data_IF_307314015442
#
_entry.id   IF_307314015442
#
_cell.length_a   1.000
_cell.length_b   1.000
_cell.length_c   1.000
_cell.angle_alpha   90.00
_cell.angle_beta   90.00
_cell.angle_gamma   90.00
#
_symmetry.space_group_name_H-M   'P 1'
#
loop_
_entity.id
_entity.type
_entity.pdbx_description
1 polymer ?
#
# COMPACT_ATOMS: atom_id res chain seq x y z
N UNK A 1 -18.83 20.57 -33.24
CA UNK A 1 -18.01 20.45 -32.25
C UNK A 1 -17.75 19.25 -32.37
N UNK A 2 -16.27 18.29 -32.21
CA UNK A 2 -15.96 17.01 -32.23
C UNK A 2 -16.80 16.19 -30.91
N UNK A 3 -16.89 15.20 -31.15
CA UNK A 3 -17.11 14.40 -29.84
C UNK A 3 -15.83 13.72 -29.11
N UNK A 4 -16.09 14.32 -27.70
CA UNK A 4 -15.14 13.76 -26.70
C UNK A 4 -14.40 13.05 -27.20
N UNK A 5 -15.15 11.25 -27.61
CA UNK A 5 -15.03 10.04 -27.85
C UNK A 5 -14.23 9.68 -29.11
N UNK A 6 -14.42 10.82 -29.75
CA UNK A 6 -13.82 11.24 -31.46
C UNK A 6 -12.41 10.98 -30.97
N UNK A 7 -12.02 12.58 -30.27
CA UNK A 7 -10.71 12.95 -30.12
C UNK A 7 -10.02 12.06 -29.31
N UNK A 8 -10.91 10.91 -28.13
CA UNK A 8 -10.21 10.10 -27.49
C UNK A 8 -9.90 8.98 -28.32
N UNK A 9 -10.69 8.36 -28.98
CA UNK A 9 -10.11 7.67 -30.18
C UNK A 9 -9.45 7.87 -31.02
N UNK A 10 -9.09 8.87 -31.46
CA UNK A 10 -7.37 9.59 -32.25
C UNK A 10 -7.22 9.63 -31.21
N UNK A 11 -6.93 10.00 -30.32
CA UNK A 11 -5.86 10.14 -29.38
C UNK A 11 -5.05 8.98 -29.17
N UNK A 12 -6.08 8.06 -28.94
CA UNK A 12 -5.23 6.62 -28.85
C UNK A 12 -4.52 5.59 -29.72
N UNK A 13 -5.26 6.17 -31.15
CA UNK A 13 -4.51 5.66 -32.46
C UNK A 13 -3.40 5.90 -32.86
N UNK A 14 -3.09 7.30 -32.65
CA UNK A 14 -1.70 7.85 -32.48
C UNK A 14 -0.71 7.14 -31.23
N UNK A 15 -1.48 7.26 -30.00
CA UNK A 15 -0.58 6.25 -28.63
C UNK A 15 0.01 5.36 -29.79
N UNK A 16 -0.85 4.49 -30.09
CA UNK A 16 -0.37 3.03 -30.39
C UNK A 16 0.45 2.92 -32.02
N UNK A 17 0.47 3.86 -32.78
CA UNK A 17 1.11 4.29 -33.48
C UNK A 17 2.66 5.10 -33.24
N UNK A 18 2.72 5.56 -32.05
CA UNK A 18 4.10 6.26 -31.41
C UNK A 18 4.49 5.02 -31.00
N UNK A 19 3.94 4.15 -30.10
CA UNK A 19 4.97 2.91 -29.38
C UNK A 19 5.61 2.15 -30.55
N UNK A 20 4.56 1.90 -31.63
CA UNK A 20 5.01 1.16 -32.56
C UNK A 20 5.99 1.74 -33.38
N UNK A 21 6.17 2.85 -33.69
CA UNK A 21 7.78 4.07 -34.62
C UNK A 21 8.90 3.59 -33.24
N UNK A 22 8.74 3.98 -32.00
CA UNK A 22 9.43 3.95 -31.20
C UNK A 22 9.97 2.57 -31.00
N UNK A 23 8.90 1.52 -30.61
CA UNK A 23 9.90 0.15 -30.82
C UNK A 23 10.76 0.20 -32.31
N UNK A 24 10.08 0.38 -33.11
CA UNK A 24 11.32 0.54 -35.10
C UNK A 24 12.56 1.45 -34.55
N UNK A 25 12.26 2.55 -34.52
CA UNK A 25 13.28 3.32 -33.72
C UNK A 25 14.53 2.91 -32.73
N UNK A 26 14.11 2.54 -31.77
CA UNK A 26 15.28 1.63 -30.35
C UNK A 26 15.95 0.21 -31.28
N UNK A 27 14.74 -0.51 -32.84
CA UNK A 27 15.50 -1.61 -32.88
C UNK A 27 16.41 -1.02 -34.00
N UNK A 28 16.16 0.18 -34.80
CA UNK A 28 17.15 0.45 -36.12
C UNK A 28 18.01 1.06 -35.24
N UNK A 29 17.90 1.41 -33.92
CA UNK A 29 19.38 2.17 -33.42
C UNK A 29 20.21 1.23 -32.58
N UNK A 30 19.60 -0.30 -32.74
CA UNK A 30 20.67 -1.00 -32.14
C UNK A 30 21.43 -2.19 -32.72
N UNK A 31 20.22 -2.09 -34.19
CA UNK A 31 21.24 -2.90 -35.14
C UNK A 31 22.20 -1.92 -36.10
N UNK A 32 22.42 -0.42 -35.17
CA UNK A 32 22.86 0.74 -36.27
C UNK A 32 24.65 0.14 -35.99
N UNK A 33 25.18 -0.58 -36.82
CA UNK A 33 26.46 -0.82 -36.55
C UNK A 33 26.97 -0.35 -38.31
N UNK A 34 28.15 0.37 -38.13
CA UNK A 34 29.03 1.31 -38.99
C UNK A 34 29.65 0.62 -40.10
N UNK A 35 30.02 -0.25 -39.51
CA UNK A 35 31.15 -1.89 -40.13
C UNK A 35 30.39 -1.91 -41.43
N UNK A 36 29.64 -1.61 -42.09
CA UNK A 36 28.60 -2.48 -43.32
C UNK A 36 28.77 -0.61 -44.52
N UNK A 37 29.47 -1.14 -45.38
CA UNK A 37 29.21 0.17 -46.67
C UNK A 37 28.27 1.17 -47.04
N UNK A 38 27.30 0.92 -45.99
CA UNK A 38 25.71 1.46 -46.35
C UNK A 38 25.59 2.98 -45.09
N UNK A 39 26.88 3.18 -44.64
CA UNK A 39 26.26 4.40 -43.57
C UNK A 39 25.76 5.35 -43.52
N UNK A 40 25.43 6.13 -44.99
CA UNK A 40 25.22 7.17 -45.19
C UNK A 40 23.38 7.13 -45.40
N UNK A 41 23.32 5.97 -46.06
CA UNK A 41 21.48 5.82 -45.97
C UNK A 41 21.10 5.31 -44.57
N UNK A 42 21.86 4.49 -43.59
CA UNK A 42 21.46 4.01 -42.36
C UNK A 42 21.09 5.50 -41.39
N UNK A 43 22.13 6.23 -41.64
CA UNK A 43 21.75 7.22 -40.99
C UNK A 43 21.17 8.25 -41.30
N UNK A 44 20.70 8.73 -42.60
CA UNK A 44 19.44 9.29 -43.12
C UNK A 44 18.12 8.51 -42.76
N UNK A 45 17.81 7.21 -42.99
CA UNK A 45 16.93 6.67 -42.32
C UNK A 45 16.42 6.65 -40.71
N UNK A 46 17.45 6.90 -39.92
CA UNK A 46 17.58 7.06 -38.17
C UNK A 46 16.91 8.34 -38.33
N UNK A 47 17.68 9.07 -39.03
CA UNK A 47 16.97 11.01 -38.71
C UNK A 47 15.56 11.37 -39.58
N UNK A 48 15.06 10.84 -40.39
CA UNK A 48 13.95 10.37 -40.79
C UNK A 48 12.63 9.83 -39.84
N UNK A 49 13.28 8.79 -39.41
CA UNK A 49 12.44 8.00 -37.99
C UNK A 49 12.46 9.30 -37.23
N UNK A 50 13.23 9.74 -36.46
CA UNK A 50 13.47 10.70 -35.53
C UNK A 50 12.83 11.89 -35.87
N UNK A 51 12.32 12.91 -36.94
CA UNK A 51 11.65 13.80 -37.24
C UNK A 51 10.47 13.17 -37.04
N UNK A 52 9.98 11.93 -38.09
CA UNK A 52 8.45 11.36 -37.97
C UNK A 52 8.23 10.93 -36.26
N UNK A 53 8.62 10.96 -35.27
CA UNK A 53 8.47 10.44 -33.83
C UNK A 53 8.28 12.10 -33.48
N UNK A 54 8.80 12.83 -33.55
CA UNK A 54 9.19 14.12 -33.31
C UNK A 54 7.64 15.07 -33.40
N UNK A 55 6.96 14.73 -35.09
CA UNK A 55 6.24 15.36 -35.29
C UNK A 55 4.59 14.40 -34.82
N UNK A 56 4.40 13.07 -34.89
CA UNK A 56 3.94 12.31 -34.24
C UNK A 56 3.38 13.39 -32.66
N UNK A 57 4.65 13.10 -31.80
CA UNK A 57 4.30 13.59 -30.45
C UNK A 57 3.59 15.36 -30.46
N UNK A 58 4.15 16.05 -31.54
CA UNK A 58 3.43 17.65 -31.63
C UNK A 58 1.88 16.86 -31.77
N UNK A 59 1.70 16.52 -32.80
CA UNK A 59 0.29 15.61 -33.25
C UNK A 59 -0.36 15.29 -31.92
N UNK A 60 -0.07 14.63 -30.78
CA UNK A 60 -0.46 14.12 -29.87
C UNK A 60 -0.50 14.93 -29.08
N UNK A 61 0.01 16.18 -28.50
CA UNK A 61 0.43 17.88 -27.49
C UNK A 61 -1.36 18.21 -28.25
N UNK A 62 -1.01 18.33 -29.74
CA UNK A 62 -2.61 19.04 -30.40
C UNK A 62 -3.85 18.26 -29.68
N UNK A 63 -3.81 17.33 -30.24
CA UNK A 63 -5.08 16.58 -29.84
C UNK A 63 -5.13 16.46 -27.88
N UNK A 64 -4.19 16.41 -27.15
CA UNK A 64 -4.92 16.32 -25.99
C UNK A 64 -5.46 17.51 -25.17
N UNK A 65 -4.65 18.80 -25.88
CA UNK A 65 -5.14 19.93 -25.85
C UNK A 65 -6.62 20.19 -26.45
N UNK A 66 -7.31 19.48 -27.42
CA UNK A 66 -8.41 19.49 -27.92
C UNK A 66 -9.30 18.81 -26.45
N UNK A 67 -8.41 17.74 -26.19
CA UNK A 67 -9.46 16.78 -25.06
C UNK A 67 -9.42 17.87 -23.89
N UNK A 68 -8.22 18.85 -23.35
CA UNK A 68 -8.32 19.56 -22.30
C UNK A 68 -9.52 20.38 -22.27
N UNK A 69 -9.66 21.48 -23.74
CA UNK A 69 -10.37 22.25 -23.92
C UNK A 69 -12.10 21.99 -23.99
N UNK A 70 -11.95 20.19 -24.02
CA UNK A 70 -13.62 20.00 -24.18
C UNK A 70 -14.06 19.78 -22.99
N UNK A 71 -12.89 19.21 -21.55
CA UNK A 71 -13.01 18.48 -20.65
C UNK A 71 -13.77 19.57 -20.11
N UNK A 72 -12.68 21.21 -19.77
CA UNK A 72 -13.15 21.99 -19.20
C UNK A 72 -14.66 22.98 -19.13
N UNK A 73 -14.67 22.72 -20.50
CA UNK A 73 -16.42 22.82 -20.58
C UNK A 73 -17.38 21.86 -20.18
N UNK A 74 -16.94 21.09 -19.86
CA UNK A 74 -18.15 19.48 -19.51
C UNK A 74 -18.03 19.57 -17.86
N UNK A 75 -16.71 19.68 -17.40
CA UNK A 75 -16.48 20.16 -15.92
C UNK A 75 -16.56 18.95 -14.93
N UNK A 76 -16.98 17.27 -15.86
CA UNK A 76 -17.03 16.15 -14.84
C UNK A 76 -15.82 15.73 -14.69
N UNK A 77 -15.53 15.67 -13.33
CA UNK A 77 -14.65 14.66 -12.81
C UNK A 77 -13.45 13.73 -13.47
N UNK A 78 -14.87 12.63 -13.88
CA UNK A 78 -14.39 11.64 -14.68
C UNK A 78 -12.99 11.82 -16.29
N UNK A 79 -13.75 12.83 -16.93
CA UNK A 79 -12.51 13.63 -17.97
C UNK A 79 -11.34 13.89 -17.53
N UNK A 80 -11.08 14.56 -16.01
CA UNK A 80 -10.46 14.99 -15.23
C UNK A 80 -9.39 13.50 -15.21
N UNK A 81 -9.44 12.58 -14.65
CA UNK A 81 -9.08 11.35 -14.59
C UNK A 81 -8.14 10.70 -15.45
N UNK A 82 -8.58 10.93 -16.79
CA UNK A 82 -8.48 10.68 -18.21
C UNK A 82 -7.38 11.25 -19.08
N UNK A 83 -7.79 12.56 -18.73
CA UNK A 83 -6.79 13.37 -18.66
C UNK A 83 -5.06 13.48 -18.49
N UNK A 84 -5.17 13.42 -17.25
CA UNK A 84 -3.79 13.49 -16.39
C UNK A 84 -3.52 11.82 -16.40
N UNK A 85 -4.01 10.88 -17.11
CA UNK A 85 -3.60 9.54 -17.51
C UNK A 85 -2.71 10.43 -18.45
N UNK A 86 -3.75 10.72 -19.61
CA UNK A 86 -3.13 10.60 -21.25
C UNK A 86 -2.01 12.29 -21.31
N UNK A 87 -1.85 12.80 -20.07
CA UNK A 87 -0.52 13.93 -19.55
C UNK A 87 0.56 12.60 -19.16
N UNK A 88 0.42 11.95 -18.39
CA UNK A 88 1.65 10.83 -18.09
C UNK A 88 2.37 10.02 -18.86
N UNK A 89 1.23 9.80 -20.00
CA UNK A 89 1.24 9.12 -20.94
C UNK A 89 1.92 9.54 -21.85
N UNK A 90 2.13 10.88 -22.43
CA UNK A 90 3.04 11.79 -22.80
C UNK A 90 4.67 11.83 -22.49
N UNK A 91 4.55 12.31 -21.08
CA UNK A 91 6.00 12.60 -20.65
C UNK A 91 6.58 11.16 -20.74
N UNK A 92 6.09 10.24 -20.99
CA UNK A 92 6.85 8.68 -20.76
C UNK A 92 7.23 8.84 -22.05
N UNK A 93 6.74 8.88 -23.10
CA UNK A 93 6.69 8.61 -24.37
C UNK A 93 8.13 10.06 -24.84
N UNK A 94 7.70 11.21 -24.20
CA UNK A 94 8.77 11.98 -24.37
C UNK A 94 10.30 11.77 -23.91
N UNK A 95 10.19 11.11 -22.35
CA UNK A 95 11.18 10.41 -21.51
C UNK A 95 12.39 9.72 -22.55
N UNK A 96 10.99 8.36 -22.95
CA UNK A 96 11.36 7.28 -24.07
C UNK A 96 12.53 7.77 -24.97
N UNK A 97 11.87 9.01 -25.73
CA UNK A 97 12.47 9.56 -27.03
C UNK A 97 14.14 10.09 -26.80
N UNK A 98 13.84 10.77 -26.03
CA UNK A 98 15.12 11.54 -25.19
C UNK A 98 15.76 10.48 -25.14
N UNK A 99 15.78 9.05 -24.50
CA UNK A 99 16.68 8.38 -23.92
C UNK A 99 17.18 7.92 -25.38
N UNK A 100 16.27 7.05 -25.78
CA UNK A 100 16.90 6.75 -27.16
C UNK A 100 17.61 8.01 -27.90
N UNK A 101 17.55 8.74 -28.41
CA UNK A 101 17.77 9.96 -28.96
C UNK A 101 19.74 10.16 -27.86
N UNK A 102 19.66 9.90 -26.63
CA UNK A 102 21.22 9.61 -26.54
C UNK A 102 22.13 8.46 -25.94
N UNK A 103 21.20 7.87 -26.65
CA UNK A 103 21.70 6.47 -26.77
C UNK A 103 22.53 6.83 -28.46
N UNK A 104 21.45 7.23 -29.49
CA UNK A 104 22.02 7.42 -30.80
C UNK A 104 23.20 8.29 -30.46
N UNK A 105 23.44 9.68 -29.60
CA UNK A 105 24.69 10.36 -29.48
C UNK A 105 25.34 9.65 -29.06
N UNK A 106 25.52 8.95 -28.23
CA UNK A 106 26.97 8.08 -27.44
C UNK A 106 27.08 6.89 -28.49
N UNK A 107 26.42 6.34 -29.42
CA UNK A 107 27.05 5.85 -30.40
C UNK A 107 27.52 6.17 -31.38
N UNK A 108 27.48 7.57 -31.88
CA UNK A 108 27.53 8.64 -32.82
C UNK A 108 29.27 9.18 -32.41
N UNK A 109 29.34 9.60 -30.75
CA UNK A 109 30.22 9.73 -30.55
C UNK A 109 31.46 8.74 -30.51
N UNK A 110 30.97 7.83 -29.55
CA UNK A 110 31.56 6.31 -29.88
C UNK A 110 32.46 6.11 -31.22
N UNK A 111 31.65 6.27 -32.39
CA UNK A 111 32.22 6.29 -33.46
C UNK A 111 33.36 6.93 -34.46
N UNK A 112 33.12 8.27 -33.76
CA UNK A 112 33.93 8.86 -34.40
C UNK A 112 35.68 9.10 -33.04
N UNK A 113 35.29 8.58 -32.15
CA UNK A 113 36.60 8.23 -31.12
C UNK A 113 37.03 6.59 -32.06
N UNK A 114 36.30 5.88 -31.78
CA UNK A 114 36.84 4.37 -32.69
C UNK A 114 37.21 4.41 -34.70
N UNK A 115 36.54 5.42 -35.15
CA UNK A 115 36.81 5.84 -36.70
C UNK A 115 37.17 7.51 -36.71
N UNK A 116 38.72 7.84 -36.33
CA UNK A 116 39.11 9.14 -36.55
C UNK A 116 40.04 8.81 -38.08
N UNK A 117 39.53 7.12 -38.37
CA UNK A 117 40.06 7.31 -39.57
C UNK A 117 39.83 7.79 -41.20
N UNK A 118 37.98 7.57 -40.64
CA UNK A 118 37.87 8.10 -42.21
C UNK A 118 37.90 9.27 -42.81
N UNK A 119 38.59 10.26 -42.03
CA UNK A 119 39.06 11.75 -42.70
C UNK A 119 40.64 11.36 -43.01
N UNK A 120 41.25 10.35 -42.34
CA UNK A 120 42.61 9.81 -42.46
C UNK A 120 43.43 8.77 -42.96
N UNK A 121 42.14 8.34 -43.62
CA UNK A 121 42.75 6.81 -44.58
C UNK A 121 43.39 7.12 -45.81
N UNK A 122 42.45 8.22 -46.58
CA UNK A 122 42.96 8.70 -47.63
C UNK A 122 43.98 9.20 -47.83
N UNK A 123 44.66 9.92 -46.72
CA UNK A 123 46.02 10.56 -46.72
C UNK A 123 47.29 9.07 -46.37
N UNK A 124 46.70 8.29 -45.74
CA UNK A 124 47.74 7.12 -45.21
C UNK A 124 47.72 6.15 -46.39
N UNK A 125 46.41 5.94 -47.00
CA UNK A 125 46.51 4.73 -48.23
C UNK A 125 47.46 5.79 -49.38
N UNK A 126 47.29 7.10 -49.55
CA UNK A 126 47.82 7.40 -50.45
C UNK A 126 49.46 7.55 -50.51
N UNK A 127 49.94 8.05 -49.15
CA UNK A 127 51.21 7.83 -48.22
C UNK A 127 51.74 6.15 -48.91
N UNK A 128 51.24 5.50 -48.34
CA UNK A 128 51.60 4.17 -48.01
C UNK A 128 51.55 3.47 -49.73
N UNK A 129 50.81 4.23 -50.51
CA UNK A 129 50.95 3.78 -52.25
C UNK A 129 52.06 4.56 -52.63
N UNK A 130 52.66 5.71 -52.02
CA UNK A 130 53.86 6.69 -52.45
C UNK A 130 55.02 5.49 -52.33
N UNK A 131 55.22 4.58 -51.01
CA UNK A 131 56.09 4.12 -50.42
C UNK A 131 56.55 2.73 -51.05
N UNK A 132 54.92 2.30 -51.41
CA UNK A 132 55.06 1.11 -52.37
C UNK A 132 55.52 1.78 -54.08
N UNK A 133 55.69 2.59 -54.04
CA UNK A 133 55.98 2.44 -55.49
C UNK A 133 57.48 2.67 -55.93
N UNK A 134 58.06 3.16 -54.39
CA UNK A 134 59.60 3.22 -54.93
C UNK A 134 60.55 1.86 -54.91
N UNK A 135 61.54 2.14 -55.41
CA UNK A 135 62.34 0.88 -56.21
C UNK A 135 63.14 0.30 -54.66
N UNK A 136 63.45 -1.02 -55.32
CA UNK A 136 64.29 -1.68 -53.85
C UNK A 136 65.62 -1.08 -53.03
N UNK A 137 66.31 -0.26 -53.95
CA UNK A 137 67.61 0.04 -54.08
C UNK A 137 67.59 0.90 -52.43
N UNK A 138 66.47 1.22 -52.00
CA UNK A 138 66.22 2.92 -50.79
C UNK A 138 65.41 1.61 -49.97
N UNK A 139 65.73 0.55 -49.46
CA UNK A 139 65.34 -0.48 -48.39
C UNK A 139 65.57 0.46 -47.03
N UNK A 140 66.49 1.13 -46.67
CA UNK A 140 66.71 1.81 -45.86
C UNK A 140 65.63 3.25 -45.08
N UNK A 141 66.03 3.72 -46.36
CA UNK A 141 65.09 5.20 -46.22
C UNK A 141 63.84 4.76 -46.77
N UNK A 142 62.85 3.54 -46.92
CA UNK A 142 61.51 3.39 -46.66
C UNK A 142 61.77 3.23 -45.38
N UNK A 143 62.87 2.27 -44.88
CA UNK A 143 62.51 1.95 -42.99
C UNK A 143 62.50 3.20 -42.26
N UNK A 144 63.53 3.88 -42.62
CA UNK A 144 63.41 5.24 -41.67
C UNK A 144 62.04 6.01 -42.07
N UNK A 145 61.75 6.70 -42.82
CA UNK A 145 60.46 6.98 -43.73
C UNK A 145 59.22 6.91 -42.94
N UNK A 146 59.28 5.04 -43.01
CA UNK A 146 58.39 4.51 -42.19
C UNK A 146 58.20 4.70 -40.62
N UNK A 147 59.59 4.35 -40.35
CA UNK A 147 59.52 4.83 -38.47
C UNK A 147 59.28 6.01 -38.43
N UNK A 148 59.72 7.09 -38.93
CA UNK A 148 59.04 8.78 -38.88
C UNK A 148 57.82 8.71 -38.77
N UNK A 149 57.08 7.68 -39.96
CA UNK A 149 55.74 7.86 -39.95
C UNK A 149 55.20 7.59 -38.60
N UNK A 150 55.83 6.66 -37.91
CA UNK A 150 55.36 5.33 -37.45
C UNK A 150 55.45 6.54 -35.71
N UNK A 151 56.28 7.13 -35.67
CA UNK A 151 56.89 8.30 -34.62
C UNK A 151 56.13 9.54 -34.19
N UNK A 152 55.27 10.05 -35.64
CA UNK A 152 54.41 10.77 -35.60
C UNK A 152 52.80 10.67 -35.71
N UNK A 153 52.54 9.36 -36.08
CA UNK A 153 51.26 8.71 -35.49
C UNK A 153 51.21 8.76 -34.15
N UNK A 154 52.51 8.04 -33.14
CA UNK A 154 52.64 8.32 -31.92
C UNK A 154 52.68 9.85 -31.36
N UNK A 155 53.20 10.23 -31.92
CA UNK A 155 53.05 11.95 -31.10
C UNK A 155 51.55 12.45 -31.53
N UNK A 156 50.71 12.82 -32.65
CA UNK A 156 49.57 12.90 -32.76
C UNK A 156 48.27 11.53 -31.54
N UNK A 157 48.70 10.31 -31.37
CA UNK A 157 47.84 9.80 -30.69
C UNK A 157 47.86 10.50 -29.10
N UNK A 158 49.54 10.32 -28.56
CA UNK A 158 49.74 11.15 -27.63
C UNK A 158 49.29 12.89 -27.29
N UNK A 159 48.81 13.53 -28.43
CA UNK A 159 47.98 14.24 -28.30
C UNK A 159 47.21 14.49 -27.80
N UNK A 160 46.32 13.41 -28.76
CA UNK A 160 44.97 12.94 -28.67
C UNK A 160 44.54 12.07 -27.07
N UNK A 161 45.54 11.96 -26.46
CA UNK A 161 45.40 11.39 -24.96
C UNK A 161 45.45 13.14 -24.07
N UNK A 162 46.59 13.27 -24.33
CA UNK A 162 46.26 15.08 -23.61
C UNK A 162 45.23 15.51 -23.44
N UNK A 163 44.17 15.37 -24.51
CA UNK A 163 43.13 16.39 -24.88
C UNK A 163 42.17 15.51 -24.07
N UNK A 164 42.16 14.44 -24.29
CA UNK A 164 41.21 13.32 -23.57
C UNK A 164 41.39 13.28 -22.12
N UNK A 165 42.59 13.59 -21.40
CA UNK A 165 42.82 13.78 -20.14
C UNK A 165 42.36 15.44 -19.66
N UNK A 166 42.66 16.13 -20.52
CA UNK A 166 41.92 17.09 -20.21
C UNK A 166 40.77 17.77 -20.29
N UNK A 167 40.37 16.91 -20.66
CA UNK A 167 38.57 17.02 -20.75
C UNK A 167 38.00 16.24 -19.62
N UNK A 168 39.24 15.05 -19.17
CA UNK A 168 38.54 14.49 -17.81
C UNK A 168 38.60 15.43 -16.82
N UNK A 169 39.46 16.14 -16.85
CA UNK A 169 39.73 16.88 -15.84
C UNK A 169 38.99 17.83 -15.51
N UNK A 170 38.32 18.13 -16.44
CA UNK A 170 37.20 19.41 -16.80
C UNK A 170 36.08 18.91 -16.25
N UNK A 171 35.80 17.77 -16.26
CA UNK A 171 34.42 16.97 -16.29
C UNK A 171 34.53 16.32 -14.45
N UNK A 172 35.91 16.06 -14.26
CA UNK A 172 35.91 15.48 -12.59
C UNK A 172 35.42 17.12 -11.77
N UNK A 173 35.93 18.65 -12.54
CA UNK A 173 36.01 19.97 -11.97
C UNK A 173 34.81 19.97 -11.31
N UNK A 174 33.68 19.37 -12.80
CA UNK A 174 31.98 19.55 -12.92
C UNK A 174 31.81 19.01 -12.00
N UNK A 175 32.08 17.58 -11.60
CA UNK A 175 31.36 16.38 -10.62
C UNK A 175 31.72 16.79 -9.61
N UNK A 176 32.62 17.69 -9.17
CA UNK A 176 33.10 17.70 -7.85
C UNK A 176 32.33 19.26 -7.31
N UNK A 177 31.88 20.19 -8.42
CA UNK A 177 31.07 21.44 -8.23
C UNK A 177 29.43 20.75 -8.03
N UNK A 178 29.50 19.74 -8.23
CA UNK A 178 28.07 19.07 -8.46
C UNK A 178 27.79 18.52 -7.11
N UNK A 179 28.95 17.68 -6.95
CA UNK A 179 28.88 17.35 -5.38
C UNK A 179 28.54 17.88 -4.18
N UNK A 180 28.90 19.38 -4.45
CA UNK A 180 29.16 20.60 -3.19
C UNK A 180 27.66 20.85 -3.32
N UNK A 181 27.19 21.30 -4.40
CA UNK A 181 26.06 21.48 -4.56
C UNK A 181 24.49 20.58 -4.12
N UNK A 182 24.87 19.38 -3.95
CA UNK A 182 24.48 17.85 -3.41
C UNK A 182 24.54 18.08 -2.00
N UNK A 183 25.60 18.36 -1.67
CA UNK A 183 26.16 18.26 -0.06
C UNK A 183 25.18 19.70 0.51
N UNK A 184 25.38 20.38 0.15
CA UNK A 184 24.48 21.61 -0.02
C UNK A 184 22.60 21.64 0.74
N UNK A 185 22.23 20.74 -0.49
CA UNK A 185 20.81 20.49 -0.81
C UNK A 185 21.17 19.80 0.68
N UNK A 186 21.85 18.72 0.74
CA UNK A 186 21.61 17.42 1.96
C UNK A 186 21.67 18.57 3.38
N UNK A 187 22.70 19.36 3.43
CA UNK A 187 22.76 20.14 4.51
C UNK A 187 21.37 20.77 4.91
N UNK A 188 20.92 21.29 3.91
CA UNK A 188 18.78 22.18 3.97
C UNK A 188 18.02 21.15 3.96
N UNK A 189 18.48 19.78 4.08
CA UNK A 189 17.27 18.59 4.53
C UNK A 189 17.54 18.77 5.96
N UNK A 190 18.95 18.30 6.46
CA UNK A 190 19.19 18.07 7.54
C UNK A 190 18.22 19.13 8.66
N UNK A 191 18.65 20.52 8.17
CA UNK A 191 17.76 21.95 9.06
C UNK A 191 16.63 21.93 8.62
N UNK A 192 16.07 20.92 8.28
CA UNK A 192 14.76 20.64 7.95
C UNK A 192 13.60 19.54 8.94
N UNK A 193 14.81 18.44 8.90
CA UNK A 193 14.26 17.54 9.82
C UNK A 193 14.04 17.90 11.26
N UNK A 194 14.51 18.67 12.16
CA UNK A 194 13.69 19.60 13.38
C UNK A 194 12.42 19.69 13.16
N UNK A 195 11.94 20.18 12.12
CA UNK A 195 10.77 20.79 12.10
C UNK A 195 9.65 19.46 11.44
N UNK A 196 10.04 18.67 11.05
CA UNK A 196 9.40 17.35 10.78
C UNK A 196 9.30 16.86 12.02
N UNK A 197 10.25 16.74 12.87
CA UNK A 197 9.86 15.68 14.39
C UNK A 197 9.17 16.53 15.14
N UNK A 198 8.75 17.88 15.35
CA UNK A 198 7.55 18.84 15.97
C UNK A 198 6.45 18.34 14.93
N UNK A 199 6.38 18.09 13.67
CA UNK A 199 4.81 18.08 12.82
C UNK A 199 4.48 16.50 13.23
N UNK A 200 5.36 15.71 13.42
CA UNK A 200 4.96 14.42 13.59
C UNK A 200 4.65 13.94 14.78
N UNK A 201 5.11 14.95 16.00
CA UNK A 201 4.98 15.03 17.37
C UNK A 201 3.63 15.58 17.42
N UNK A 202 3.09 16.43 16.77
CA UNK A 202 1.47 17.41 16.69
C UNK A 202 0.13 15.96 16.05
N UNK A 203 0.84 15.56 15.10
CA UNK A 203 0.09 14.26 14.72
C UNK A 203 0.12 13.45 15.78
N UNK A 204 0.73 12.80 16.40
CA UNK A 204 1.07 12.04 17.27
C UNK A 204 -0.48 12.01 18.17
N UNK A 205 0.36 13.49 19.31
CA UNK A 205 -1.19 14.32 20.06
C UNK A 205 -2.60 14.15 19.56
N UNK A 206 -2.98 14.67 18.41
CA UNK A 206 -4.19 14.20 18.03
C UNK A 206 -4.46 12.77 18.17
N UNK A 207 -3.73 11.42 17.50
CA UNK A 207 -4.32 10.31 17.44
C UNK A 207 -4.44 9.76 19.20
N UNK A 208 -3.60 10.43 19.90
CA UNK A 208 -4.28 9.88 21.30
C UNK A 208 -5.39 10.26 21.84
N UNK A 209 -5.47 11.39 22.36
CA UNK A 209 -6.55 12.21 22.34
C UNK A 209 -7.84 11.18 21.82
N UNK A 210 -8.47 10.43 20.31
CA UNK A 210 -9.50 10.11 19.80
C UNK A 210 -8.83 9.09 20.60
N UNK A 211 -8.29 8.04 20.47
CA UNK A 211 -8.04 6.82 21.40
C UNK A 211 -8.47 7.34 22.29
N UNK A 212 -8.03 8.38 23.52
CA UNK A 212 -8.46 8.07 24.81
C UNK A 212 -9.99 8.50 25.17
N UNK A 213 -10.72 9.37 24.12
CA UNK A 213 -12.02 9.37 24.47
C UNK A 213 -13.18 8.23 23.96
N UNK A 214 -12.15 7.28 23.08
CA UNK A 214 -13.04 6.01 22.70
C UNK A 214 -12.67 4.93 23.92
N UNK A 215 -11.74 5.05 24.55
CA UNK A 215 -11.36 4.11 25.69
C UNK A 215 -11.84 4.24 26.55
N UNK A 216 -12.65 5.58 27.23
CA UNK A 216 -13.36 5.91 28.14
C UNK A 216 -14.52 5.74 27.95
N UNK A 217 -15.06 5.77 26.46
CA UNK A 217 -16.88 5.89 26.55
C UNK A 217 -17.06 4.11 26.52
N UNK A 218 -15.75 2.86 26.20
CA UNK A 218 -16.04 2.27 26.43
C UNK A 218 -16.08 1.14 27.69
N UNK A 219 -14.64 2.05 28.67
CA UNK A 219 -15.65 1.84 29.95
C UNK A 219 -16.60 2.31 30.81
N UNK A 220 -16.85 3.33 30.64
CA UNK A 220 -18.33 3.88 31.22
C UNK A 220 -19.38 2.88 30.91
N UNK A 221 -19.39 2.37 29.46
CA UNK A 221 -20.27 1.22 28.70
C UNK A 221 -20.77 -0.01 29.45
N UNK A 222 -19.18 -0.56 29.90
CA UNK A 222 -19.31 -1.51 30.71
C UNK A 222 -19.49 -1.01 31.92
N UNK A 223 -19.14 -0.43 32.70
CA UNK A 223 -19.83 -0.30 34.10
C UNK A 223 -20.69 -0.18 34.28
N UNK A 224 -21.78 0.51 33.44
CA UNK A 224 -23.34 0.85 33.26
C UNK A 224 -23.91 -0.60 33.32
N UNK A 225 -23.22 -1.21 32.25
CA UNK A 225 -23.84 -2.46 31.93
C UNK A 225 -23.71 -3.81 33.44
N UNK A 226 -22.77 -3.62 34.10
CA UNK A 226 -22.23 -4.27 35.13
C UNK A 226 -23.37 -3.86 36.48
N UNK A 227 -23.27 -2.34 36.28
CA UNK A 227 -23.93 -1.69 37.37
C UNK A 227 -26.01 -2.34 37.31
N UNK A 228 -25.91 -2.47 35.90
CA UNK A 228 -27.64 -2.72 35.73
C UNK A 228 -27.69 -4.44 36.17
N UNK A 229 -26.75 -5.35 35.36
CA UNK A 229 -27.11 -6.57 35.77
C UNK A 229 -26.54 -6.87 37.36
N UNK A 230 -26.22 -6.40 37.83
CA UNK A 230 -25.91 -6.09 39.22
C UNK A 230 -27.52 -5.90 40.73
N UNK A 231 -28.24 -4.61 39.52
CA UNK A 231 -29.45 -4.02 40.03
C UNK A 231 -30.61 -5.41 39.60
N UNK A 232 -30.54 -5.80 38.65
CA UNK A 232 -31.26 -6.81 38.11
C UNK A 232 -31.19 -8.14 38.80
N UNK A 233 -30.04 -8.40 39.56
CA UNK A 233 -29.81 -9.81 40.34
C UNK A 233 -30.48 -9.61 42.04
N UNK A 234 -30.09 -8.19 41.99
CA UNK A 234 -30.22 -7.55 43.58
C UNK A 234 -31.95 -7.72 43.27
N UNK A 235 -32.60 -6.94 42.62
CA UNK A 235 -33.85 -7.57 42.63
C UNK A 235 -34.73 -8.10 42.73
N UNK A 236 -33.99 -9.25 41.28
CA UNK A 236 -34.80 -10.66 41.35
C UNK A 236 -34.16 -11.46 42.88
N UNK A 237 -33.54 -11.66 43.45
CA UNK A 237 -32.88 -12.17 44.76
C UNK A 237 -34.17 -11.35 45.61
N UNK A 238 -34.77 -10.11 45.92
CA UNK A 238 -35.38 -9.84 46.69
C UNK A 238 -36.76 -10.12 46.59
N UNK A 239 -37.21 -10.17 45.07
CA UNK A 239 -38.82 -10.67 44.38
C UNK A 239 -38.46 -12.28 44.93
N UNK A 240 -37.62 -13.08 44.77
CA UNK A 240 -37.18 -14.52 44.81
C UNK A 240 -37.98 -14.63 46.06
N UNK A 241 -37.45 -14.08 47.34
CA UNK A 241 -37.64 -14.20 49.14
C UNK A 241 -38.80 -13.92 49.32
N UNK A 242 -39.47 -12.75 48.73
CA UNK A 242 -40.72 -12.16 48.98
C UNK A 242 -41.53 -12.92 48.42
N UNK A 243 -41.43 -13.93 47.58
CA UNK A 243 -42.40 -15.09 46.49
C UNK A 243 -42.66 -16.59 47.47
N UNK A 244 -41.29 -16.62 48.39
CA UNK A 244 -40.94 -17.56 49.56
C UNK A 244 -41.63 -17.72 50.61
N UNK A 245 -41.42 -16.21 51.29
CA UNK A 245 -42.39 -15.86 52.28
C UNK A 245 -43.86 -15.91 52.23
N UNK A 246 -44.69 -15.70 51.09
CA UNK A 246 -45.83 -15.39 51.01
C UNK A 246 -46.28 -16.97 50.69
N UNK A 247 -45.50 -17.97 50.38
CA UNK A 247 -45.86 -19.37 50.02
C UNK A 247 -45.70 -20.13 51.68
N UNK A 248 -44.84 -19.78 52.46
CA UNK A 248 -45.05 -20.52 53.78
C UNK A 248 -45.48 -19.87 54.66
N UNK A 249 -46.39 -18.50 54.12
CA UNK A 249 -47.72 -17.89 55.17
C UNK A 249 -48.95 -19.02 54.77
N UNK A 250 -49.14 -19.28 53.57
CA UNK A 250 -50.17 -20.09 53.25
C UNK A 250 -50.39 -21.50 53.56
N UNK A 251 -49.06 -21.91 53.64
CA UNK A 251 -49.15 -23.32 54.28
C UNK A 251 -49.03 -23.36 55.83
N UNK A 252 -48.94 -22.39 56.45
CA UNK A 252 -48.77 -22.05 57.78
C UNK A 252 -50.57 -22.04 57.93
N UNK A 253 -50.97 -21.37 57.74
CA UNK A 253 -52.56 -21.15 57.90
C UNK A 253 -53.41 -22.73 57.75
N UNK A 254 -53.14 -23.38 56.45
CA UNK A 254 -53.62 -24.57 55.94
C UNK A 254 -53.42 -25.17 57.32
N UNK A 255 -51.69 -25.33 57.36
CA UNK A 255 -50.88 -26.54 58.22
C UNK A 255 -52.21 -26.00 59.88
N UNK A 256 -52.44 -25.02 60.56
CA UNK A 256 -52.93 -24.78 61.60
C UNK A 256 -54.74 -24.99 61.64
N UNK A 257 -55.10 -24.74 60.56
CA UNK A 257 -56.34 -25.14 60.35
C UNK A 257 -56.76 -26.71 60.59
N UNK A 258 -55.61 -27.56 60.21
CA UNK A 258 -56.13 -29.06 60.49
C UNK A 258 -55.65 -29.45 62.05
N UNK A 259 -54.66 -28.39 62.32
CA UNK A 259 -54.37 -28.91 63.87
C UNK A 259 -55.54 -28.90 64.41
N UNK A 260 -56.21 -28.19 64.65
CA UNK A 260 -57.61 -27.48 64.75
C UNK A 260 -58.73 -28.78 64.88
N UNK A 261 -58.71 -29.86 64.22
CA UNK A 261 -59.27 -30.84 63.75
C UNK A 261 -59.17 -32.27 64.59
N UNK A 262 -57.97 -32.37 65.52
CA UNK A 262 -57.52 -32.86 65.95
C UNK A 262 -57.79 -33.41 67.54
N UNK A 263 -58.17 -34.68 68.29
CA UNK A 263 -58.67 -34.77 69.63
C UNK A 263 -57.17 -34.55 70.33
N UNK A 264 -57.69 -34.05 71.43
CA UNK A 264 -56.29 -33.95 72.26
C UNK A 264 -55.37 -34.38 73.14
N UNK A 265 -55.44 -35.83 73.30
CA UNK A 265 -54.04 -36.07 73.57
C UNK A 265 -53.13 -36.42 72.36
N UNK A 266 -53.15 -36.60 70.91
CA UNK A 266 -52.28 -35.87 70.09
C UNK A 266 -51.53 -34.58 69.62
N UNK A 267 -52.66 -33.72 70.44
CA UNK A 267 -51.75 -32.74 70.11
C UNK A 267 -50.66 -31.96 71.34
N UNK A 268 -51.08 -32.94 72.30
CA UNK A 268 -49.78 -32.37 73.31
C UNK A 268 -48.11 -33.21 72.61
N UNK A 269 -48.84 -34.53 72.29
CA UNK A 269 -47.19 -34.92 71.97
C UNK A 269 -46.84 -34.26 70.56
N UNK A 270 -47.40 -33.54 69.68
CA UNK A 270 -46.78 -32.72 68.52
C UNK A 270 -46.47 -31.23 69.02
N UNK A 271 -46.57 -30.73 69.84
CA UNK A 271 -46.23 -29.65 70.62
C UNK A 271 -44.79 -29.95 71.36
N UNK A 272 -45.14 -31.00 71.87
CA UNK A 272 -43.56 -31.73 72.17
C UNK A 272 -42.10 -32.24 71.52
N UNK A 273 -43.13 -32.14 70.06
CA UNK A 273 -41.88 -32.36 68.77
C UNK A 273 -41.03 -31.15 68.26
N UNK A 274 -42.22 -29.87 68.41
CA UNK A 274 -41.77 -28.85 67.87
C UNK A 274 -41.15 -28.00 68.93
N UNK A 275 -40.64 -28.50 70.43
CA UNK A 275 -40.25 -27.62 71.27
C UNK A 275 -38.56 -28.12 71.36
N UNK A 276 -38.28 -29.28 70.38
CA UNK A 276 -36.90 -29.81 70.12
C UNK A 276 -36.26 -28.68 69.13
N UNK A 277 -36.01 -27.19 69.31
CA UNK A 277 -35.20 -26.60 68.27
C UNK A 277 -34.18 -26.35 68.63
N UNK A 278 -32.96 -27.02 68.01
CA UNK A 278 -31.40 -26.67 68.11
C UNK A 278 -31.28 -25.37 68.56
N UNK A 279 -30.49 -24.99 69.26
CA UNK A 279 -30.55 -23.21 69.61
C UNK A 279 -29.64 -22.81 68.88
N UNK A 280 -29.64 -21.24 68.46
CA UNK A 280 -28.72 -20.60 67.90
C UNK A 280 -27.42 -20.43 69.04
N UNK A 281 -26.50 -20.87 68.00
CA UNK A 281 -25.47 -19.91 68.54
C UNK A 281 -24.37 -19.50 67.95
N UNK A 282 -23.94 -18.34 68.06
CA UNK A 282 -23.12 -17.01 67.59
C UNK A 282 -21.82 -17.77 67.96
N UNK A 283 -20.76 -17.98 66.52
CA UNK A 283 -19.69 -17.75 66.86
C UNK A 283 -18.59 -17.89 65.18
N UNK A 284 -17.86 -17.22 65.01
CA UNK A 284 -17.21 -17.83 63.91
C UNK A 284 -16.22 -18.45 63.85
N UNK A 285 -15.37 -18.55 62.59
CA UNK A 285 -14.26 -19.23 62.11
C UNK A 285 -14.06 -20.66 61.85
N UNK A 286 -13.44 -20.51 60.34
CA UNK A 286 -12.79 -21.59 59.26
C UNK A 286 -12.86 -22.82 60.45
N UNK A 287 -12.75 -23.87 59.04
CA UNK A 287 -11.60 -24.52 58.35
C UNK A 287 -12.35 -26.64 58.63
N UNK A 288 -11.98 -27.12 57.50
CA UNK A 288 -11.93 -28.21 57.46
C UNK A 288 -13.05 -29.57 57.04
N UNK A 289 -13.40 -30.11 55.89
CA UNK A 289 -12.86 -31.34 55.27
C UNK A 289 -13.59 -32.42 55.73
N UNK A 290 -14.86 -33.11 55.29
CA UNK A 290 -15.08 -34.46 54.53
C UNK A 290 -14.65 -35.49 55.53
N UNK A 291 -15.10 -36.84 55.31
CA UNK A 291 -16.30 -37.12 54.08
C UNK A 291 -17.37 -38.24 55.13
N UNK A 292 -18.30 -38.97 54.08
CA UNK A 292 -18.92 -40.26 54.45
C UNK A 292 -20.32 -39.91 55.54
N UNK A 293 -21.37 -40.27 54.76
CA UNK A 293 -21.93 -41.44 54.25
C UNK A 293 -23.03 -41.41 54.05
N UNK A 294 -23.60 -41.46 52.17
CA UNK A 294 -24.44 -42.51 52.08
C UNK A 294 -24.79 -43.11 52.68
N UNK A 295 -26.06 -43.84 52.76
CA UNK A 295 -26.95 -44.44 51.24
C UNK A 295 -28.74 -45.03 50.98
N UNK A 296 -28.95 -44.74 49.83
CA UNK A 296 -30.12 -45.48 49.96
C UNK A 296 -31.71 -44.89 50.35
N UNK A 297 -32.30 -43.73 49.58
CA UNK A 297 -33.40 -44.48 48.35
C UNK A 297 -33.45 -43.31 47.93
N UNK A 298 -33.37 -42.76 46.54
CA UNK A 298 -33.74 -43.31 45.10
C UNK A 298 -35.25 -44.02 44.96
N UNK A 299 -35.89 -43.37 45.08
CA UNK A 299 -37.09 -43.38 43.60
C UNK A 299 -38.33 -42.45 43.17
N UNK A 300 -37.58 -41.51 42.81
CA UNK A 300 -38.55 -40.62 42.06
C UNK A 300 -37.68 -39.10 41.18
N UNK A 301 -37.14 -40.23 40.42
CA UNK A 301 -35.85 -38.86 39.37
C UNK A 301 -36.37 -39.29 38.19
N UNK A 302 -38.00 -38.27 37.94
CA UNK A 302 -38.18 -38.60 36.35
C UNK A 302 -39.36 -37.36 36.42
N UNK A 303 -38.89 -36.17 35.65
CA UNK A 303 -40.27 -35.11 34.96
C UNK A 303 -39.65 -33.62 35.66
N UNK A 304 -37.99 -33.58 36.18
CA UNK A 304 -37.49 -32.26 36.20
C UNK A 304 -36.46 -31.91 35.31
N UNK A 305 -36.53 -32.91 33.87
CA UNK A 305 -35.33 -32.27 32.63
C UNK A 305 -35.68 -31.63 31.79
N UNK A 306 -37.19 -31.00 31.73
CA UNK A 306 -37.47 -30.56 30.50
C UNK A 306 -38.22 -28.72 30.81
N UNK A 307 -37.62 -28.28 32.17
CA UNK A 307 -38.25 -26.89 32.23
C UNK A 307 -36.69 -26.52 32.12
N UNK A 308 -34.75 -26.66 32.20
CA UNK A 308 -34.26 -25.79 32.57
C UNK A 308 -33.87 -25.82 31.07
N UNK A 309 -33.96 -26.60 30.01
CA UNK A 309 -33.50 -26.47 28.40
C UNK A 309 -34.39 -25.64 27.87
N UNK A 310 -35.17 -25.33 28.20
CA UNK A 310 -36.21 -24.25 27.71
C UNK A 310 -35.96 -22.90 27.94
N UNK A 311 -35.47 -22.93 29.32
CA UNK A 311 -35.17 -21.52 29.56
C UNK A 311 -33.83 -20.75 28.83
N UNK A 312 -33.08 -21.83 28.91
CA UNK A 312 -31.29 -21.72 28.34
C UNK A 312 -31.79 -20.92 26.79
N UNK A 313 -32.32 -21.84 26.08
CA UNK A 313 -32.63 -21.40 24.73
C UNK A 313 -33.44 -20.05 24.15
N UNK A 314 -34.18 -19.65 25.36
CA UNK A 314 -34.51 -18.34 24.90
C UNK A 314 -33.74 -17.00 25.58
N UNK A 315 -32.87 -17.78 26.19
CA UNK A 315 -31.71 -16.13 26.59
C UNK A 315 -30.56 -16.25 25.78
N UNK A 316 -30.26 -17.43 25.18
CA UNK A 316 -29.18 -17.44 23.82
C UNK A 316 -29.79 -16.68 22.65
N UNK A 317 -31.11 -16.99 22.62
CA UNK A 317 -32.06 -16.78 21.00
C UNK A 317 -32.35 -15.04 20.84
N UNK A 318 -32.09 -13.94 22.16
CA UNK A 318 -32.00 -13.09 22.40
C UNK A 318 -30.71 -12.17 22.44
N UNK A 319 -29.80 -12.65 22.75
CA UNK A 319 -28.02 -12.43 22.74
C UNK A 319 -27.77 -12.07 21.22
N UNK A 320 -28.15 -13.49 20.54
CA UNK A 320 -27.33 -13.39 19.17
C UNK A 320 -28.26 -12.57 18.08
N UNK A 321 -29.78 -12.20 18.49
CA UNK A 321 -30.23 -11.27 17.52
C UNK A 321 -29.61 -9.64 18.19
N UNK A 322 -29.64 -9.58 19.36
CA UNK A 322 -28.91 -8.15 19.20
C UNK A 322 -27.71 -7.64 19.17
N UNK A 323 -27.10 -9.20 18.60
CA UNK A 323 -25.53 -9.29 18.37
C UNK A 323 -25.67 -8.60 16.75
N UNK A 324 -26.59 -9.60 16.17
CA UNK A 324 -26.81 -9.39 14.85
C UNK A 324 -27.36 -8.10 14.65
N UNK A 325 -28.36 -7.38 15.19
CA UNK A 325 -28.70 -6.11 14.63
C UNK A 325 -27.73 -5.23 15.02
N UNK A 326 -26.74 -4.93 15.98
CA UNK A 326 -25.47 -4.24 16.16
C UNK A 326 -24.74 -4.51 14.69
N UNK A 327 -24.32 -5.84 14.46
CA UNK A 327 -23.46 -5.91 13.25
C UNK A 327 -24.30 -5.49 11.88
N UNK A 328 -25.64 -5.71 11.76
CA UNK A 328 -26.16 -5.14 10.92
C UNK A 328 -26.02 -2.90 10.28
N UNK A 329 -25.86 -2.94 11.82
CA UNK A 329 -25.70 -1.24 11.44
C UNK A 329 -24.31 -0.73 11.22
N UNK A 330 -23.66 -1.67 11.70
CA UNK A 330 -22.03 -1.34 11.08
C UNK A 330 -21.95 -1.71 9.95
N UNK A 331 -22.65 -2.92 8.88
CA UNK A 331 -22.49 -3.30 7.47
C UNK A 331 -23.13 -2.24 6.83
N UNK A 332 -24.50 -1.63 7.50
CA UNK A 332 -25.07 -0.56 6.49
C UNK A 332 -24.38 1.15 6.51
N UNK A 333 -23.19 1.30 7.61
CA UNK A 333 -22.44 2.35 6.68
C UNK A 333 -21.44 1.85 5.89
N UNK A 334 -20.62 0.73 6.01
CA UNK A 334 -19.86 0.86 5.02
C UNK A 334 -20.94 0.80 3.45
N UNK A 335 -21.88 0.30 3.59
CA UNK A 335 -22.55 0.19 2.04
C UNK A 335 -23.04 1.62 1.35
N UNK A 336 -23.12 2.67 2.30
CA UNK A 336 -23.34 3.41 1.78
C UNK A 336 -22.05 4.86 1.60
N UNK A 337 -20.72 4.25 1.66
CA UNK A 337 -19.53 5.06 1.18
C UNK A 337 -19.51 4.49 -0.55
N UNK A 338 -19.33 3.68 -0.96
CA UNK A 338 -19.81 3.74 -2.45
C UNK A 338 -20.26 2.91 -3.62
N UNK A 339 -21.30 4.14 -3.14
CA UNK A 339 -22.91 4.22 -4.24
C UNK A 339 -22.33 5.64 -4.45
N UNK A 340 -21.38 6.63 -4.32
CA UNK A 340 -21.07 8.14 -4.77
C UNK A 340 -19.44 7.74 -5.96
N UNK A 341 -19.49 6.47 -6.53
CA UNK A 341 -18.56 6.70 -7.53
C UNK A 341 -19.07 5.94 -8.81
N UNK A 342 -20.10 6.30 -9.15
CA UNK A 342 -20.78 5.90 -10.56
C UNK A 342 -21.71 6.64 -10.74
N UNK A 343 -21.46 7.61 -10.92
CA UNK A 343 -22.41 8.54 -12.38
C UNK A 343 -20.94 9.78 -12.42
#
# INVERSE_FOLDING_TARGET
MASWNVVLSNTRIIENRLQSKLQLYSSAIRNFDISCPNIEKQSEDIENMCESIQTMIRNYVTSLDELVKIADYQADPKYNSIIERQKAVLVDFRKDFNRINDILSLKRERQQLLHPQHVHSFSIDCFLFLISSMSSEDSDVKALLKERGAVHASLQMADSYLDRAAESHSLLVNQRKRLESSRSKVLSVFTRLPMVNELMRKIGDKKTRDNLIVAVVMACCIFFCIWYILHSLLFYTNMRQIAYYTSQEQINDVAFHRLDQLPDSLRNHFVRLVHFGPIVDQTGQMDLHSPQSLKVLSSHRDQRGNLHNSRLALDQSLVVLEICQMSRFHASHRCLGTRNMAS
#
